data_IF_405012199862
#
_entry.id   IF_405012199862
#
_cell.length_a   1.000
_cell.length_b   1.000
_cell.length_c   1.000
_cell.angle_alpha   90.00
_cell.angle_beta   90.00
_cell.angle_gamma   90.00
#
_symmetry.space_group_name_H-M   'P 1'
#
loop_
_entity.id
_entity.type
_entity.pdbx_description
1 polymer ?
#
# COMPACT_ATOMS: atom_id res chain seq x y z
N UNK A 1 109.74 4.46 6.68
CA UNK A 1 108.72 3.91 6.04
C UNK A 1 108.05 3.21 6.59
N UNK A 2 106.57 3.74 7.05
CA UNK A 2 105.41 2.75 7.43
C UNK A 2 104.14 3.23 7.20
N UNK A 3 103.82 2.34 6.18
CA UNK A 3 102.74 2.69 5.60
C UNK A 3 101.37 3.01 6.24
N UNK A 4 100.95 3.71 5.87
CA UNK A 4 99.13 3.64 6.58
C UNK A 4 98.24 2.97 6.28
N UNK A 5 97.46 2.07 7.52
CA UNK A 5 96.16 0.98 7.26
C UNK A 5 95.00 2.11 7.14
N UNK A 6 94.28 1.98 6.12
CA UNK A 6 93.00 2.70 6.05
C UNK A 6 92.13 1.48 5.91
N UNK A 7 91.47 2.22 7.28
CA UNK A 7 89.87 0.91 7.41
C UNK A 7 88.85 0.72 6.50
N UNK A 8 88.13 -0.22 5.88
CA UNK A 8 87.09 -0.08 5.39
C UNK A 8 85.91 -0.44 6.34
N UNK A 9 84.74 1.25 5.98
CA UNK A 9 83.56 0.76 6.49
C UNK A 9 82.93 -0.51 5.73
N UNK A 10 81.90 -0.77 7.15
CA UNK A 10 80.93 -1.92 6.55
C UNK A 10 79.73 -1.72 5.63
N UNK A 11 79.30 -1.99 4.35
CA UNK A 11 78.42 -1.76 3.85
C UNK A 11 76.95 -2.60 4.64
N UNK A 12 76.03 -1.31 5.03
CA UNK A 12 74.94 -1.88 5.47
C UNK A 12 74.04 -2.86 4.60
N UNK A 13 73.37 -4.10 5.04
CA UNK A 13 72.54 -4.58 3.99
C UNK A 13 71.14 -4.00 4.72
N UNK A 14 70.53 -3.93 3.67
CA UNK A 14 68.82 -3.79 4.17
C UNK A 14 68.11 -4.45 4.52
N UNK A 15 67.22 -4.30 5.52
CA UNK A 15 66.70 -5.56 6.33
C UNK A 15 65.80 -5.90 5.69
N UNK A 16 66.02 -7.54 5.34
CA UNK A 16 65.75 -8.49 5.13
C UNK A 16 63.58 -8.87 5.70
N UNK A 17 63.48 -8.18 6.64
CA UNK A 17 62.35 -8.36 7.35
C UNK A 17 61.20 -7.96 6.91
N UNK A 18 61.13 -6.95 5.90
CA UNK A 18 60.15 -5.79 5.77
C UNK A 18 59.28 -7.11 4.09
N UNK A 19 60.22 -7.89 3.71
CA UNK A 19 59.71 -8.21 2.60
C UNK A 19 58.65 -9.25 2.58
N UNK A 20 58.95 -10.40 3.75
CA UNK A 20 58.16 -11.40 4.67
C UNK A 20 56.81 -10.99 5.17
N UNK A 21 56.32 -9.84 5.81
CA UNK A 21 55.60 -9.42 5.77
C UNK A 21 54.66 -8.81 4.80
N UNK A 22 55.22 -8.54 3.39
CA UNK A 22 54.50 -8.04 2.61
C UNK A 22 54.12 -9.20 2.00
N UNK A 23 54.88 -10.33 1.77
CA UNK A 23 54.42 -11.47 0.89
C UNK A 23 53.17 -12.38 2.66
N UNK A 24 53.45 -12.10 3.27
CA UNK A 24 52.31 -12.28 4.52
C UNK A 24 50.93 -11.77 4.09
N UNK A 25 51.28 -10.67 3.80
CA UNK A 25 49.91 -9.45 3.80
C UNK A 25 49.43 -10.00 2.28
N UNK A 26 50.11 -9.64 1.17
CA UNK A 26 49.48 -10.43 -0.21
C UNK A 26 48.87 -11.69 -0.06
N UNK A 27 49.04 -12.82 0.66
CA UNK A 27 48.85 -13.91 0.82
C UNK A 27 47.14 -13.88 1.41
N UNK A 28 47.28 -13.13 3.00
CA UNK A 28 46.33 -13.13 3.63
C UNK A 28 44.79 -11.64 2.65
N UNK A 29 45.67 -11.09 1.76
CA UNK A 29 44.86 -10.30 1.24
C UNK A 29 44.19 -10.56 -0.08
N UNK A 30 44.58 -11.84 -0.63
CA UNK A 30 44.57 -13.13 -1.59
C UNK A 30 43.13 -14.06 -1.13
N UNK A 31 43.71 -14.57 0.22
CA UNK A 31 42.52 -15.23 1.15
C UNK A 31 41.43 -14.46 1.13
N UNK A 32 41.47 -12.76 1.65
CA UNK A 32 40.19 -12.38 2.08
C UNK A 32 39.92 -12.07 0.71
N UNK A 33 40.21 -11.86 -0.98
CA UNK A 33 39.42 -11.52 -1.78
C UNK A 33 38.74 -12.95 -2.34
N UNK A 34 39.07 -14.28 -2.31
CA UNK A 34 38.30 -15.20 -2.16
C UNK A 34 37.62 -15.82 -1.33
N UNK A 35 37.31 -15.15 0.59
CA UNK A 35 36.32 -15.09 1.14
C UNK A 35 35.34 -14.07 0.18
N UNK A 36 36.07 -12.93 0.36
CA UNK A 36 34.70 -11.98 0.08
C UNK A 36 33.96 -11.84 -1.22
N UNK A 37 34.94 -12.95 -2.55
CA UNK A 37 34.16 -13.93 -3.50
C UNK A 37 33.33 -14.62 -3.53
N UNK A 38 33.77 -15.89 -2.38
CA UNK A 38 32.20 -16.68 -2.42
C UNK A 38 31.56 -15.83 -1.70
N UNK A 39 31.48 -14.99 -0.64
CA UNK A 39 30.28 -14.24 0.25
C UNK A 39 29.28 -13.43 -0.98
N UNK A 40 29.99 -12.92 -2.09
CA UNK A 40 29.64 -12.28 -3.12
C UNK A 40 28.60 -13.15 -3.75
N UNK A 41 29.17 -14.52 -4.33
CA UNK A 41 28.66 -15.40 -4.95
C UNK A 41 27.60 -15.91 -4.40
N UNK A 42 27.55 -16.25 -2.92
CA UNK A 42 26.54 -16.48 -2.00
C UNK A 42 25.11 -15.66 -2.10
N UNK A 43 25.55 -14.05 -1.72
CA UNK A 43 24.57 -13.26 -2.16
C UNK A 43 24.00 -12.97 -3.04
N UNK A 44 24.59 -13.51 -4.36
CA UNK A 44 24.28 -13.00 -6.21
C UNK A 44 22.94 -14.32 -5.91
N UNK A 45 23.44 -15.60 -5.59
CA UNK A 45 22.20 -16.82 -5.66
C UNK A 45 20.71 -16.13 -4.81
N UNK A 46 21.24 -15.35 -3.31
CA UNK A 46 20.04 -15.07 -2.77
C UNK A 46 19.66 -13.75 -3.44
N UNK A 47 19.92 -12.76 -3.86
CA UNK A 47 19.34 -11.77 -5.26
C UNK A 47 18.70 -12.34 -6.09
N UNK A 48 19.14 -13.70 -6.79
CA UNK A 48 18.57 -13.64 -7.44
C UNK A 48 17.15 -14.87 -7.15
N UNK A 49 17.64 -15.83 -6.35
CA UNK A 49 16.02 -16.83 -5.97
C UNK A 49 15.10 -15.72 -5.45
N UNK A 50 15.11 -14.96 -4.45
CA UNK A 50 13.94 -13.86 -4.14
C UNK A 50 13.89 -12.90 -5.06
N UNK A 51 14.78 -12.43 -6.02
CA UNK A 51 13.85 -11.64 -7.34
C UNK A 51 13.45 -12.24 -8.02
N UNK A 52 14.30 -13.25 -9.10
CA UNK A 52 13.53 -13.64 -10.22
C UNK A 52 12.41 -14.83 -9.51
N UNK A 53 12.18 -15.04 -8.41
CA UNK A 53 10.79 -16.24 -8.23
C UNK A 53 9.56 -15.51 -7.94
N UNK A 54 9.08 -15.56 -7.32
CA UNK A 54 7.76 -15.48 -6.35
C UNK A 54 8.35 -13.72 -5.77
N UNK A 55 8.01 -12.85 -6.52
CA UNK A 55 8.57 -11.45 -5.82
C UNK A 55 7.90 -11.04 -4.59
N UNK A 56 6.63 -11.67 -4.43
CA UNK A 56 5.50 -10.85 -3.74
C UNK A 56 4.69 -12.17 -3.70
N UNK A 57 4.35 -12.36 -2.55
CA UNK A 57 2.67 -13.05 -2.39
C UNK A 57 1.04 -12.03 -2.24
N UNK A 58 0.93 -12.35 -3.03
CA UNK A 58 -0.55 -11.61 -3.24
C UNK A 58 -1.70 -12.18 -2.61
N UNK A 59 -2.07 -11.51 -1.51
CA UNK A 59 -3.29 -12.09 -0.82
C UNK A 59 -4.45 -11.48 -1.79
N UNK A 60 -5.65 -13.05 -1.83
CA UNK A 60 -6.76 -13.04 -2.43
C UNK A 60 -7.37 -11.40 -1.80
N UNK A 61 -8.08 -10.68 -2.91
CA UNK A 61 -8.62 -9.38 -2.16
C UNK A 61 -10.12 -9.71 -2.41
N UNK A 62 -10.89 -9.16 -1.59
CA UNK A 62 -12.49 -9.92 -1.31
C UNK A 62 -13.33 -8.09 -1.93
N UNK A 63 -14.31 -8.65 -2.79
CA UNK A 63 -14.95 -7.39 -3.18
C UNK A 63 -16.19 -7.61 -2.91
N UNK A 64 -17.37 -6.79 -2.63
CA UNK A 64 -18.75 -6.38 -2.34
C UNK A 64 -18.92 -6.99 -3.91
N UNK A 65 -20.58 -6.70 -3.86
CA UNK A 65 -21.28 -6.70 -5.28
C UNK A 65 -20.89 -6.11 -5.82
N UNK A 66 -20.97 -5.98 -7.08
CA UNK A 66 -20.50 -4.58 -8.37
C UNK A 66 -22.13 -3.81 -7.76
N UNK A 67 -21.93 -2.47 -8.06
CA UNK A 67 -23.47 -1.80 -7.82
C UNK A 67 -23.72 -1.74 -9.35
N UNK A 68 -24.51 -2.49 -10.08
CA UNK A 68 -25.71 -2.26 -11.35
C UNK A 68 -26.45 -0.99 -10.91
N UNK A 69 -26.56 0.06 -11.84
CA UNK A 69 -27.62 1.04 -11.70
C UNK A 69 -28.58 0.45 -13.21
N UNK A 70 -29.57 0.94 -12.32
CA UNK A 70 -30.70 0.77 -13.68
C UNK A 70 -32.14 1.41 -13.27
N UNK A 71 -32.99 1.82 -14.35
CA UNK A 71 -34.13 2.60 -14.26
C UNK A 71 -35.37 2.02 -13.15
N UNK A 72 -35.53 2.81 -12.21
CA UNK A 72 -36.71 1.93 -11.61
C UNK A 72 -36.06 1.18 -9.61
N UNK A 73 -34.65 0.93 -10.08
CA UNK A 73 -33.84 0.49 -8.92
C UNK A 73 -34.14 1.01 -7.21
N UNK A 74 -34.52 0.49 -6.11
CA UNK A 74 -34.33 1.27 -5.19
C UNK A 74 -33.07 1.46 -4.54
N UNK A 75 -33.08 2.76 -4.79
CA UNK A 75 -31.33 2.93 -4.62
C UNK A 75 -31.91 4.85 -4.13
N UNK A 76 -31.74 5.08 -3.09
CA UNK A 76 -31.64 6.43 -2.67
C UNK A 76 -30.66 7.10 -3.05
N UNK A 77 -30.64 8.70 -3.30
CA UNK A 77 -29.85 9.34 -3.95
C UNK A 77 -28.00 9.34 -2.58
N UNK A 78 -29.10 8.90 -1.41
CA UNK A 78 -28.11 9.67 -0.35
C UNK A 78 -27.25 7.94 -0.20
N UNK A 79 -27.65 6.85 0.19
CA UNK A 79 -27.16 5.61 -0.17
C UNK A 79 -26.30 5.48 -1.61
N UNK A 80 -26.03 6.08 -2.48
CA UNK A 80 -25.69 6.20 -3.90
C UNK A 80 -24.32 7.13 -3.74
N UNK A 81 -24.63 8.02 -2.91
CA UNK A 81 -23.34 8.68 -2.33
C UNK A 81 -22.59 8.39 -0.95
N UNK A 82 -23.28 7.45 0.09
CA UNK A 82 -22.12 6.77 0.48
C UNK A 82 -21.06 5.58 -0.39
N UNK A 83 -22.11 5.25 -1.14
CA UNK A 83 -21.14 3.86 -1.88
C UNK A 83 -20.16 4.44 -3.12
N UNK A 84 -20.12 5.87 -3.41
CA UNK A 84 -19.34 6.81 -4.27
C UNK A 84 -18.44 7.46 -3.17
N UNK A 85 -18.64 7.61 -2.30
CA UNK A 85 -17.43 8.06 -0.79
C UNK A 85 -16.65 7.16 -0.47
N UNK A 86 -17.74 5.67 -0.38
CA UNK A 86 -16.40 4.24 -0.04
C UNK A 86 -15.81 3.69 -1.31
N UNK A 87 -16.20 4.26 -2.07
CA UNK A 87 -15.27 3.79 -3.57
C UNK A 87 -14.28 4.94 -3.52
N UNK A 88 -14.24 6.29 -3.27
CA UNK A 88 -13.26 7.08 -3.14
C UNK A 88 -13.56 8.15 -4.74
N UNK A 89 -14.42 8.18 -4.73
CA UNK A 89 -15.18 9.42 -5.88
C UNK A 89 -15.15 10.28 -5.29
N UNK A 90 -14.22 11.53 -5.83
CA UNK A 90 -13.88 12.80 -5.55
C UNK A 90 -15.10 13.42 -6.12
N UNK A 91 -16.14 14.43 -4.89
CA UNK A 91 -17.12 15.36 -5.06
C UNK A 91 -16.27 16.54 -5.44
N UNK A 92 -16.89 17.21 -7.04
CA UNK A 92 -16.45 18.11 -7.72
C UNK A 92 -17.33 18.72 -8.16
N UNK A 93 -17.01 20.29 -8.51
CA UNK A 93 -18.31 20.85 -8.97
C UNK A 93 -18.61 20.58 -10.20
N UNK A 94 -18.04 20.04 -10.82
CA UNK A 94 -17.92 19.80 -12.25
C UNK A 94 -17.01 17.90 -12.46
N UNK A 95 -17.87 17.22 -13.05
CA UNK A 95 -17.42 15.54 -12.88
C UNK A 95 -16.06 15.37 -13.88
N UNK A 96 -14.50 15.40 -13.47
CA UNK A 96 -14.03 15.72 -14.44
C UNK A 96 -12.56 14.62 -14.28
N UNK A 97 -12.12 13.82 -15.22
CA UNK A 97 -11.44 12.49 -15.50
C UNK A 97 -12.04 11.73 -14.55
N UNK A 98 -11.67 10.73 -14.63
CA UNK A 98 -11.58 9.20 -13.88
C UNK A 98 -12.28 9.42 -12.06
N UNK A 99 -13.48 8.78 -11.44
CA UNK A 99 -13.57 8.90 -9.88
C UNK A 99 -13.88 10.31 -9.31
N UNK A 100 -14.19 11.41 -10.28
CA UNK A 100 -15.03 12.32 -10.09
C UNK A 100 -16.30 12.34 -10.04
N UNK A 101 -17.49 13.23 -8.85
CA UNK A 101 -18.82 13.04 -9.09
C UNK A 101 -19.36 14.40 -8.74
N UNK A 102 -20.23 14.80 -9.18
CA UNK A 102 -20.63 16.35 -9.39
C UNK A 102 -22.20 15.96 -8.99
N UNK A 103 -22.27 16.51 -7.71
CA UNK A 103 -24.01 16.41 -6.89
C UNK A 103 -24.86 17.66 -7.54
N UNK A 104 -25.49 17.62 -8.38
CA UNK A 104 -26.60 18.47 -8.82
C UNK A 104 -28.36 18.63 -8.20
N UNK A 105 -28.29 18.86 -6.65
CA UNK A 105 -30.01 18.48 -6.36
C UNK A 105 -30.36 17.19 -6.59
N UNK A 106 -30.97 16.43 -7.32
CA UNK A 106 -31.41 15.23 -7.45
C UNK A 106 -30.45 14.31 -8.79
N UNK A 107 -29.60 14.93 -9.10
CA UNK A 107 -28.95 14.77 -9.99
C UNK A 107 -27.14 13.74 -9.73
N UNK A 108 -26.35 13.21 -10.19
CA UNK A 108 -25.44 12.80 -9.85
C UNK A 108 -25.11 12.45 -11.26
N UNK A 109 -23.97 13.58 -11.77
CA UNK A 109 -23.10 13.27 -12.76
C UNK A 109 -21.64 12.67 -12.27
N UNK A 110 -21.17 11.23 -12.72
CA UNK A 110 -19.95 10.34 -12.44
C UNK A 110 -19.48 10.12 -13.97
N UNK A 111 -17.95 10.13 -13.90
CA UNK A 111 -17.20 9.61 -14.56
C UNK A 111 -16.75 7.75 -13.88
N UNK A 112 -17.03 7.23 -13.91
CA UNK A 112 -16.51 5.88 -13.70
C UNK A 112 -15.31 5.81 -13.70
N UNK A 113 -14.35 4.78 -13.23
CA UNK A 113 -12.89 4.99 -13.10
C UNK A 113 -12.58 3.39 -14.10
N UNK A 114 -13.82 2.38 -14.51
CA UNK A 114 -13.60 1.25 -15.36
C UNK A 114 -13.31 0.18 -14.47
N UNK A 115 -13.26 -1.44 -14.65
CA UNK A 115 -12.50 -2.43 -14.04
C UNK A 115 -12.42 -3.36 -14.60
N UNK A 116 -11.83 -4.47 -14.03
CA UNK A 116 -11.66 -5.76 -14.73
C UNK A 116 -12.29 -6.82 -13.97
N UNK A 117 -13.37 -7.33 -14.68
CA UNK A 117 -14.47 -8.27 -14.36
C UNK A 117 -14.06 -9.76 -14.81
N UNK A 118 -14.92 -10.42 -14.27
CA UNK A 118 -14.48 -12.06 -13.85
C UNK A 118 -15.17 -11.87 -16.30
N UNK A 119 -16.00 -11.24 -16.38
CA UNK A 119 -16.30 -11.31 -17.70
C UNK A 119 -15.87 -10.49 -18.97
N UNK A 120 -14.66 -9.60 -18.11
CA UNK A 120 -14.18 -8.44 -19.07
C UNK A 120 -13.82 -7.63 -18.50
N UNK A 121 -13.34 -6.37 -19.47
CA UNK A 121 -12.84 -4.98 -18.68
C UNK A 121 -14.41 -3.80 -19.12
N UNK A 122 -14.52 -3.53 -18.14
CA UNK A 122 -15.82 -2.31 -17.90
C UNK A 122 -14.53 -0.90 -18.58
N UNK A 123 -15.03 -0.38 -19.41
CA UNK A 123 -13.95 1.07 -19.42
C UNK A 123 -14.48 2.01 -18.72
N UNK A 124 -13.72 3.06 -18.68
CA UNK A 124 -14.51 4.42 -17.68
C UNK A 124 -15.38 4.87 -18.99
N UNK A 125 -16.37 5.43 -18.19
CA UNK A 125 -17.51 6.17 -18.70
C UNK A 125 -18.10 7.11 -17.71
N UNK A 126 -18.56 8.15 -18.77
CA UNK A 126 -19.28 8.74 -17.75
C UNK A 126 -20.88 8.79 -17.66
N UNK A 127 -21.60 8.76 -16.75
CA UNK A 127 -23.00 8.08 -16.34
C UNK A 127 -23.92 9.38 -15.49
N UNK A 128 -24.69 10.06 -15.94
CA UNK A 128 -25.68 10.84 -15.16
C UNK A 128 -26.57 9.88 -14.59
N UNK A 129 -27.31 10.12 -13.29
CA UNK A 129 -28.26 9.12 -12.29
C UNK A 129 -29.09 10.46 -11.81
N UNK A 130 -30.50 10.27 -12.39
CA UNK A 130 -31.24 10.80 -11.50
C UNK A 130 -32.41 10.55 -10.94
N UNK A 131 -32.39 10.70 -9.47
CA UNK A 131 -32.96 10.06 -8.36
C UNK A 131 -34.51 10.69 -8.36
N UNK A 132 -34.97 9.79 -7.78
CA UNK A 132 -36.76 10.42 -7.66
C UNK A 132 -37.15 9.80 -6.23
N UNK A 133 -36.91 10.20 -4.86
CA UNK A 133 -37.70 9.91 -4.10
C UNK A 133 -35.99 8.82 -3.69
N UNK A 134 -36.57 7.32 -3.31
CA UNK A 134 -35.82 6.39 -3.38
C UNK A 134 -35.31 5.37 -4.37
N UNK A 135 -35.71 5.93 -5.76
CA UNK A 135 -35.40 5.47 -6.79
C UNK A 135 -34.51 5.92 -7.95
N UNK A 136 -34.08 5.08 -8.54
CA UNK A 136 -33.40 5.80 -9.59
C UNK A 136 -34.20 5.86 -10.96
N UNK A 137 -34.24 7.00 -10.92
CA UNK A 137 -35.19 7.68 -12.05
C UNK A 137 -35.11 8.00 -13.15
N UNK A 138 -33.67 8.18 -13.72
CA UNK A 138 -33.37 8.26 -14.73
C UNK A 138 -31.61 7.60 -15.23
N UNK A 139 -31.20 7.19 -16.14
CA UNK A 139 -29.65 6.96 -16.01
C UNK A 139 -29.44 7.08 -17.82
N UNK A 140 -28.21 7.88 -17.85
CA UNK A 140 -28.22 8.39 -19.25
C UNK A 140 -26.61 8.48 -19.46
N UNK A 141 -26.04 8.34 -20.43
CA UNK A 141 -24.59 8.25 -20.65
C UNK A 141 -23.97 9.82 -20.74
N UNK A 142 -22.90 10.64 -20.75
CA UNK A 142 -22.01 11.74 -20.79
C UNK A 142 -22.76 12.19 -22.13
N UNK A 143 -22.89 12.01 -23.13
CA UNK A 143 -23.59 12.27 -24.43
C UNK A 143 -25.04 12.77 -24.27
N UNK A 144 -25.47 12.62 -23.36
CA UNK A 144 -27.52 12.30 -23.67
C UNK A 144 -28.18 11.02 -23.66
N UNK A 145 -27.38 9.64 -24.42
CA UNK A 145 -27.70 8.55 -24.31
C UNK A 145 -28.28 7.36 -23.07
N UNK A 146 -29.34 7.10 -22.76
CA UNK A 146 -30.39 6.25 -22.48
C UNK A 146 -29.49 5.21 -22.22
N UNK A 147 -28.87 4.91 -20.43
CA UNK A 147 -28.33 3.78 -20.31
C UNK A 147 -29.47 2.81 -19.92
N UNK A 148 -29.26 1.21 -20.21
CA UNK A 148 -30.44 0.41 -19.97
C UNK A 148 -29.49 -0.05 -18.71
N UNK A 149 -28.04 -0.31 -18.16
CA UNK A 149 -27.10 -0.81 -17.20
C UNK A 149 -26.15 0.13 -16.82
N UNK A 150 -25.45 0.30 -15.83
CA UNK A 150 -24.00 0.99 -15.01
C UNK A 150 -23.93 0.87 -14.55
N UNK A 151 -22.98 -0.36 -14.42
CA UNK A 151 -21.82 -0.85 -13.53
C UNK A 151 -21.32 0.27 -12.97
N UNK A 152 -20.59 -0.10 -11.76
CA UNK A 152 -19.78 0.82 -10.79
C UNK A 152 -18.66 -0.18 -10.90
N UNK A 153 -17.44 -0.75 -9.85
CA UNK A 153 -16.57 -1.01 -9.36
C UNK A 153 -17.12 -1.56 -8.20
N UNK A 154 -16.44 -2.95 -8.17
CA UNK A 154 -17.21 -3.39 -6.28
C UNK A 154 -16.29 -2.34 -5.56
N UNK A 155 -16.76 -2.69 -4.33
CA UNK A 155 -15.91 -2.37 -3.08
C UNK A 155 -15.26 -2.97 -2.45
N UNK A 156 -13.80 -2.93 -2.43
CA UNK A 156 -13.03 -3.35 -1.50
C UNK A 156 -12.89 -3.79 -0.27
N UNK A 157 -13.74 -5.23 0.15
CA UNK A 157 -14.38 -5.37 1.75
C UNK A 157 -13.19 -6.10 2.84
N UNK A 158 -12.18 -6.37 1.92
CA UNK A 158 -10.91 -6.98 2.83
C UNK A 158 -10.00 -7.95 2.13
N UNK A 159 -9.32 -8.98 3.05
CA UNK A 159 -8.77 -9.64 1.69
C UNK A 159 -8.31 -10.65 2.76
N UNK A 160 -7.47 -12.11 1.93
CA UNK A 160 -7.47 -13.01 2.90
C UNK A 160 -5.91 -13.09 2.93
N UNK A 161 -5.46 -12.86 4.04
CA UNK A 161 -4.07 -12.55 4.22
C UNK A 161 -3.09 -13.83 4.83
N UNK A 162 -2.13 -14.51 3.98
CA UNK A 162 -1.07 -15.02 4.62
C UNK A 162 -0.47 -15.07 6.37
N UNK A 163 -0.06 -15.58 7.35
CA UNK A 163 0.24 -15.64 8.33
C UNK A 163 1.22 -14.23 8.65
N UNK A 164 2.06 -13.81 7.35
CA UNK A 164 2.63 -12.82 7.93
C UNK A 164 2.07 -11.24 7.98
N UNK A 165 0.74 -11.17 7.32
CA UNK A 165 -0.32 -10.30 7.64
C UNK A 165 0.32 -8.99 6.74
N UNK A 166 1.08 -8.93 5.69
CA UNK A 166 1.61 -8.24 5.25
C UNK A 166 0.35 -8.15 3.93
N UNK A 167 -0.01 -6.63 3.42
CA UNK A 167 -0.75 -6.24 2.20
C UNK A 167 -0.70 -5.53 1.29
N UNK A 168 -0.67 -6.29 0.17
CA UNK A 168 0.03 -5.43 -0.71
C UNK A 168 -0.80 -5.29 -1.72
N UNK A 169 -0.94 -4.06 -2.83
CA UNK A 169 -1.47 -3.85 -4.10
C UNK A 169 -0.56 -3.46 -5.15
N UNK A 170 0.12 -4.47 -5.68
CA UNK A 170 1.21 -4.30 -7.04
C UNK A 170 0.43 -3.28 -8.14
N UNK A 171 1.73 -2.45 -8.23
CA UNK A 171 1.12 -1.63 -9.63
C UNK A 171 2.84 -1.64 -10.29
N UNK A 172 2.19 -1.72 -11.58
CA UNK A 172 3.31 -1.84 -12.46
C UNK A 172 3.97 -0.11 -12.94
N UNK A 173 4.84 -0.13 -13.48
CA UNK A 173 5.94 0.71 -13.37
C UNK A 173 4.92 2.37 -14.47
N UNK A 174 4.29 1.71 -15.42
CA UNK A 174 3.55 2.53 -16.07
C UNK A 174 2.05 3.10 -15.27
N UNK A 175 1.89 2.27 -14.44
CA UNK A 175 0.63 2.75 -13.82
C UNK A 175 0.61 3.91 -12.67
N UNK A 176 2.00 4.30 -12.77
CA UNK A 176 2.30 5.31 -11.65
C UNK A 176 1.97 6.20 -12.26
N UNK A 177 1.57 7.41 -11.46
CA UNK A 177 0.61 9.20 -11.66
C UNK A 177 1.95 10.01 -11.59
N UNK A 178 1.46 10.81 -12.64
CA UNK A 178 2.79 11.79 -12.79
C UNK A 178 2.95 12.19 -11.51
N UNK A 179 4.68 12.76 -11.72
CA UNK A 179 4.92 13.09 -10.80
C UNK A 179 5.84 12.15 -9.92
N UNK A 180 5.15 11.03 -9.84
CA UNK A 180 5.96 9.58 -8.21
C UNK A 180 6.70 9.59 -8.86
N UNK A 181 7.07 9.19 -9.65
CA UNK A 181 8.91 8.01 -10.40
C UNK A 181 9.62 9.51 -10.44
N UNK A 182 9.77 10.41 -11.27
CA UNK A 182 10.79 11.38 -11.34
C UNK A 182 10.75 12.43 -9.81
N UNK A 183 9.91 12.27 -9.28
CA UNK A 183 9.72 13.05 -7.49
C UNK A 183 10.06 12.00 -6.32
N UNK A 184 10.02 10.93 -6.49
CA UNK A 184 10.49 9.56 -5.55
C UNK A 184 12.15 9.90 -6.13
N UNK A 185 12.40 9.48 -7.22
CA UNK A 185 14.13 9.60 -7.43
C UNK A 185 14.67 11.36 -7.00
N UNK A 186 14.02 12.41 -7.51
CA UNK A 186 14.90 13.99 -6.90
C UNK A 186 14.59 13.93 -5.27
N UNK A 187 13.72 13.05 -4.85
CA UNK A 187 14.01 13.47 -3.29
C UNK A 187 15.27 12.60 -2.35
N UNK A 188 14.81 11.21 -2.90
CA UNK A 188 15.56 9.96 -2.25
C UNK A 188 16.97 9.48 -2.82
N UNK A 189 16.73 10.14 -4.19
CA UNK A 189 18.02 9.65 -5.04
C UNK A 189 18.52 10.42 -6.68
N UNK A 190 19.14 11.23 -6.32
CA UNK A 190 18.84 12.15 -7.34
C UNK A 190 19.90 11.60 -8.60
N UNK A 191 20.55 10.96 -8.00
CA UNK A 191 21.73 10.29 -9.27
C UNK A 191 21.70 9.02 -9.70
N UNK A 192 20.34 8.60 -9.31
CA UNK A 192 19.32 6.85 -10.00
C UNK A 192 20.11 6.52 -10.75
N UNK A 193 19.63 6.59 -11.90
CA UNK A 193 20.05 6.42 -13.30
C UNK A 193 21.70 6.60 -13.43
N UNK A 194 22.37 7.29 -12.85
CA UNK A 194 23.53 7.05 -12.89
C UNK A 194 25.14 6.58 -11.94
N UNK A 195 24.43 6.26 -11.33
CA UNK A 195 25.73 5.19 -10.35
C UNK A 195 24.60 3.84 -10.35
N UNK A 196 25.51 2.49 -9.79
CA UNK A 196 25.56 1.46 -9.77
C UNK A 196 25.52 0.58 -8.27
N UNK A 197 24.15 0.75 -7.70
CA UNK A 197 23.98 0.25 -6.24
C UNK A 197 24.19 1.50 -5.36
N UNK A 198 25.39 1.49 -4.98
CA UNK A 198 25.74 2.68 -4.03
C UNK A 198 26.38 4.03 -5.06
N UNK A 199 26.33 4.92 -4.25
CA UNK A 199 26.37 6.09 -4.67
C UNK A 199 27.80 7.03 -3.99
N UNK A 200 28.65 7.21 -4.26
CA UNK A 200 30.02 7.57 -4.19
C UNK A 200 30.11 9.17 -3.58
N UNK A 201 29.19 10.01 -4.29
CA UNK A 201 28.73 11.19 -4.49
C UNK A 201 27.98 11.42 -3.38
N UNK A 202 26.47 10.61 -2.85
CA UNK A 202 25.64 10.97 -1.92
C UNK A 202 26.75 10.14 -0.61
N UNK A 203 27.29 9.06 -0.45
CA UNK A 203 27.98 9.32 0.72
C UNK A 203 28.63 10.13 1.37
N UNK A 204 29.33 10.83 0.12
CA UNK A 204 30.45 11.97 0.26
C UNK A 204 30.02 13.13 0.30
N UNK A 205 28.62 13.63 0.10
CA UNK A 205 27.74 15.16 0.67
C UNK A 205 27.15 14.66 1.71
N UNK A 206 26.77 13.12 1.96
CA UNK A 206 26.15 13.34 3.58
C UNK A 206 26.97 13.80 4.70
N UNK A 207 28.58 12.58 4.58
CA UNK A 207 29.75 12.95 5.60
C UNK A 207 29.91 14.55 5.48
N UNK A 208 29.71 15.17 4.63
CA UNK A 208 30.36 16.48 4.15
C UNK A 208 29.57 17.18 5.21
N UNK A 209 28.13 17.48 4.48
CA UNK A 209 26.57 18.10 5.51
C UNK A 209 26.38 17.88 6.80
N UNK A 210 27.31 16.02 7.55
CA UNK A 210 26.46 15.64 8.44
C UNK A 210 27.54 16.10 9.67
N UNK A 211 28.49 16.25 9.16
CA UNK A 211 30.29 16.69 9.87
C UNK A 211 30.26 18.36 9.68
N UNK A 212 29.44 19.22 8.81
CA UNK A 212 29.79 20.75 9.12
C UNK A 212 28.12 21.37 9.76
N UNK A 213 27.56 20.24 10.12
CA UNK A 213 26.06 21.24 11.35
C UNK A 213 25.81 20.28 12.28
N UNK A 214 26.15 19.17 12.85
CA UNK A 214 26.56 18.70 14.22
C UNK A 214 25.18 17.58 14.72
N UNK A 215 23.97 17.70 13.28
CA UNK A 215 23.10 16.88 13.53
C UNK A 215 23.55 16.10 12.25
N UNK A 216 22.69 14.83 12.12
CA UNK A 216 22.19 13.51 11.37
C UNK A 216 21.20 13.93 10.41
N UNK A 217 21.25 14.84 9.49
CA UNK A 217 20.48 15.39 8.74
C UNK A 217 20.23 14.69 7.31
N UNK A 218 21.00 14.31 6.84
CA UNK A 218 21.23 13.33 5.49
C UNK A 218 21.68 12.11 5.63
N UNK A 219 20.50 11.47 4.71
CA UNK A 219 20.69 9.87 4.49
C UNK A 219 21.61 10.16 2.97
N UNK A 220 23.12 9.02 3.28
CA UNK A 220 23.65 8.76 2.13
C UNK A 220 23.25 7.54 1.44
N UNK A 221 21.83 7.02 1.30
CA UNK A 221 21.67 5.49 1.30
C UNK A 221 20.63 5.40 -0.25
N UNK A 222 21.30 4.80 -1.21
CA UNK A 222 20.33 4.56 -2.89
C UNK A 222 19.12 4.32 -2.52
N UNK A 223 18.31 4.59 -3.86
CA UNK A 223 17.27 3.52 -3.66
C UNK A 223 16.86 1.95 -3.78
N UNK A 224 18.17 1.76 -4.41
CA UNK A 224 18.57 0.24 -4.62
C UNK A 224 19.32 -0.36 -3.20
N UNK A 225 19.81 0.27 -2.39
CA UNK A 225 20.23 0.43 -0.49
C UNK A 225 19.10 0.21 -0.18
N UNK A 226 17.91 0.98 -0.14
CA UNK A 226 16.69 1.01 0.29
C UNK A 226 16.33 -0.49 0.30
N UNK A 227 15.51 -0.38 -0.80
CA UNK A 227 15.17 -1.93 -1.92
C UNK A 227 16.02 -2.85 -0.74
N UNK A 228 16.99 -3.18 -0.91
CA UNK A 228 17.86 -4.52 -0.64
C UNK A 228 17.43 -4.59 1.39
N UNK A 229 17.63 -3.39 2.07
CA UNK A 229 17.40 -3.07 3.59
C UNK A 229 16.23 -3.93 4.02
N UNK A 230 14.64 -3.19 2.68
CA UNK A 230 13.58 -3.70 3.28
C UNK A 230 13.30 -5.19 3.03
N UNK A 231 13.88 -5.47 1.77
CA UNK A 231 13.75 -6.79 1.15
C UNK A 231 14.48 -8.20 1.36
N UNK A 232 15.30 -7.82 1.99
CA UNK A 232 16.53 -9.01 2.25
C UNK A 232 17.00 -8.93 3.65
N UNK A 233 17.33 -7.83 4.17
CA UNK A 233 18.00 -7.55 5.65
C UNK A 233 17.01 -7.33 6.90
N UNK A 234 17.54 -7.70 7.91
CA UNK A 234 17.02 -7.34 9.36
C UNK A 234 17.05 -5.73 9.81
N UNK A 235 16.10 -5.26 10.62
CA UNK A 235 16.55 -4.23 11.14
C UNK A 235 17.32 -3.73 11.94
N UNK A 236 18.56 -4.39 12.10
CA UNK A 236 19.90 -4.39 12.54
C UNK A 236 20.27 -3.07 12.47
N UNK A 237 20.78 -2.51 13.52
CA UNK A 237 22.24 -1.47 13.09
C UNK A 237 23.22 -1.84 13.37
N UNK A 238 23.81 -2.38 12.42
CA UNK A 238 25.65 -2.77 12.20
C UNK A 238 26.25 -2.46 11.10
N UNK A 239 27.37 -1.71 11.12
CA UNK A 239 28.27 -1.53 9.42
C UNK A 239 28.02 -2.82 9.45
N UNK A 240 28.35 -4.24 9.43
CA UNK A 240 28.46 -5.20 8.61
C UNK A 240 27.13 -5.37 8.16
N UNK A 241 25.70 -5.37 8.17
CA UNK A 241 24.65 -5.50 7.78
C UNK A 241 25.00 -4.27 6.67
N UNK A 242 25.74 -2.81 6.80
CA UNK A 242 25.77 -1.97 5.81
C UNK A 242 26.67 -2.63 4.58
N UNK A 243 27.42 -2.97 4.48
CA UNK A 243 28.37 -3.40 3.92
C UNK A 243 27.52 -4.23 2.68
N UNK A 244 26.86 -5.40 3.66
CA UNK A 244 26.77 -6.49 3.09
C UNK A 244 25.29 -5.80 1.79
N UNK A 245 24.17 -4.68 2.99
CA UNK A 245 23.60 -4.16 1.47
C UNK A 245 23.77 -3.39 0.72
N UNK A 246 25.50 -3.13 0.94
CA UNK A 246 26.06 -2.25 -0.52
C UNK A 246 26.10 -3.19 -1.41
N UNK A 247 27.25 -4.31 -0.60
CA UNK A 247 27.03 -5.13 -2.22
C UNK A 247 25.93 -6.28 -2.50
N UNK A 248 24.90 -6.33 -2.06
CA UNK A 248 23.71 -6.84 -2.48
C UNK A 248 23.24 -5.77 -3.21
N UNK A 249 23.20 -4.37 -2.96
CA UNK A 249 22.74 -3.27 -4.10
C UNK A 249 23.44 -3.32 -5.64
N UNK A 250 24.78 -3.42 -5.44
CA UNK A 250 25.76 -3.62 -6.83
C UNK A 250 25.35 -5.10 -7.01
N UNK A 251 25.21 -5.71 -6.82
CA UNK A 251 24.87 -7.33 -7.32
C UNK A 251 23.29 -7.28 -7.89
N UNK A 252 22.46 -6.60 -7.27
CA UNK A 252 20.88 -6.44 -8.02
C UNK A 252 21.22 -5.41 -9.09
N UNK A 253 21.49 -4.91 -9.13
CA UNK A 253 21.51 -3.96 -10.53
C UNK A 253 22.12 -4.19 -11.71
N UNK A 254 23.09 -5.70 -11.32
CA UNK A 254 23.98 -6.05 -12.08
C UNK A 254 23.06 -6.78 -13.08
N UNK A 255 22.11 -7.54 -12.56
CA UNK A 255 20.98 -8.27 -13.19
C UNK A 255 19.73 -7.68 -13.36
N UNK A 256 19.34 -6.74 -12.83
CA UNK A 256 18.15 -5.71 -12.79
C UNK A 256 18.17 -4.90 -13.48
N UNK A 257 17.34 -4.07 -14.20
CA UNK A 257 16.78 -3.02 -14.76
C UNK A 257 17.04 -1.70 -13.90
N UNK A 258 17.03 -0.72 -13.80
CA UNK A 258 16.64 0.64 -12.86
C UNK A 258 15.29 0.33 -13.23
N UNK A 259 14.40 0.57 -14.23
CA UNK A 259 13.03 -0.31 -14.44
C UNK A 259 12.26 -0.64 -13.20
N UNK A 260 13.05 -2.18 -12.96
CA UNK A 260 12.56 -2.84 -12.21
C UNK A 260 12.67 -3.19 -11.09
N UNK A 261 14.14 -2.65 -10.78
CA UNK A 261 14.39 -2.08 -9.27
C UNK A 261 13.21 -1.15 -8.66
N UNK A 262 13.13 -0.15 -9.04
CA UNK A 262 12.36 0.87 -9.04
C UNK A 262 10.84 0.56 -8.76
N UNK A 263 9.99 -0.10 -9.40
CA UNK A 263 8.85 -0.96 -9.68
C UNK A 263 8.75 -1.72 -8.54
N UNK A 264 9.85 -2.54 -8.01
CA UNK A 264 10.24 -3.25 -7.05
C UNK A 264 9.97 -2.19 -6.04
N UNK A 265 10.70 -1.20 -5.92
CA UNK A 265 10.87 -0.30 -4.77
C UNK A 265 9.23 -0.10 -4.47
N UNK A 266 8.72 0.82 -5.74
CA UNK A 266 7.40 1.07 -5.49
C UNK A 266 6.28 -0.11 -4.69
N UNK A 267 6.71 -1.32 -4.52
CA UNK A 267 5.76 -2.33 -4.06
C UNK A 267 6.25 -2.40 -2.99
N UNK A 268 7.21 -2.32 -2.46
CA UNK A 268 8.12 -3.19 -1.27
C UNK A 268 7.93 -1.99 0.45
N UNK A 269 8.40 -0.63 -0.64
CA UNK A 269 8.96 0.80 0.36
C UNK A 269 7.49 0.19 1.74
N UNK A 270 8.00 0.32 2.52
CA UNK A 270 7.08 0.61 4.29
C UNK A 270 6.53 1.98 4.00
N UNK A 271 5.81 2.32 4.07
CA UNK A 271 4.89 3.56 4.16
C UNK A 271 3.55 4.16 5.29
N UNK A 272 3.46 2.89 6.31
CA UNK A 272 2.38 3.44 7.18
C UNK A 272 2.15 1.60 8.12
N UNK A 273 1.26 1.91 9.11
CA UNK A 273 1.01 1.03 9.89
C UNK A 273 -0.48 0.81 10.04
N UNK A 274 -1.25 0.37 9.67
CA UNK A 274 -2.62 -0.10 10.11
C UNK A 274 -2.86 -1.35 11.42
N UNK A 275 -3.48 -0.76 12.28
CA UNK A 275 -3.19 -1.66 13.67
C UNK A 275 -1.97 -2.54 13.86
N UNK A 276 -2.47 -4.21 13.77
CA UNK A 276 -1.09 -5.18 13.36
C UNK A 276 -0.56 -4.93 12.03
N UNK A 277 -0.77 -4.29 11.08
CA UNK A 277 -0.36 -5.22 10.02
C UNK A 277 0.62 -3.46 9.24
N UNK A 278 1.05 -4.39 8.55
CA UNK A 278 2.10 -3.27 7.82
C UNK A 278 1.96 -2.72 6.18
N UNK A 279 1.81 -1.37 6.09
CA UNK A 279 1.09 -0.83 4.64
C UNK A 279 2.84 -0.79 4.07
N UNK A 280 2.54 -1.62 2.98
CA UNK A 280 4.08 -1.88 1.88
C UNK A 280 3.65 -1.15 0.77
N UNK A 281 4.11 -0.63 0.13
CA UNK A 281 4.39 -0.31 -1.17
C UNK A 281 3.05 1.09 -1.33
N UNK A 282 3.60 2.00 -2.58
CA UNK A 282 2.60 3.25 -2.48
C UNK A 282 1.30 2.74 -3.84
N UNK A 283 1.24 1.42 -3.69
CA UNK A 283 -0.59 1.49 -4.29
C UNK A 283 -1.39 1.06 -3.78
N UNK A 284 -0.80 0.07 -2.18
CA UNK A 284 -1.77 -0.06 -1.10
C UNK A 284 -1.75 1.12 -0.31
N UNK A 285 -0.70 2.30 -0.07
CA UNK A 285 -0.70 3.48 0.66
C UNK A 285 -1.34 4.56 -0.36
N UNK A 286 -2.16 4.27 -1.23
CA UNK A 286 -3.16 5.41 -1.66
C UNK A 286 -4.22 5.08 -1.44
N UNK A 287 -4.81 3.57 -1.11
CA UNK A 287 -5.98 3.49 -0.72
C UNK A 287 -6.01 3.50 0.65
N UNK A 288 -4.78 2.88 1.30
CA UNK A 288 -5.03 3.56 3.15
C UNK A 288 -4.88 4.83 3.39
N UNK A 289 -4.21 6.02 2.84
CA UNK A 289 -4.88 7.18 2.89
C UNK A 289 -5.26 7.81 2.50
N UNK A 290 -5.86 7.62 1.31
CA UNK A 290 -6.58 8.45 0.34
C UNK A 290 -8.09 7.91 -0.34
N UNK A 291 -8.22 6.46 0.09
CA UNK A 291 -9.02 5.54 -0.59
C UNK A 291 -9.30 5.78 -2.18
N UNK A 292 -8.08 6.27 -2.78
CA UNK A 292 -8.12 6.55 -4.47
C UNK A 292 -6.69 5.20 -4.90
N UNK A 293 -7.25 4.84 -6.17
CA UNK A 293 -6.66 3.69 -6.94
C UNK A 293 -4.52 5.41 -7.07
N UNK A 294 -4.15 4.77 -7.12
CA UNK A 294 -2.52 5.62 -7.33
C UNK A 294 -2.37 6.24 -7.82
N UNK A 295 -2.83 5.82 -9.48
CA UNK A 295 -2.61 6.58 -10.74
C UNK A 295 -3.57 7.61 -10.49
N UNK A 296 -4.64 7.87 -9.37
CA UNK A 296 -5.34 9.29 -9.58
C UNK A 296 -4.96 10.12 -8.82
N UNK A 297 -3.57 9.99 -8.04
CA UNK A 297 -2.93 10.98 -7.19
C UNK A 297 -2.77 12.29 -7.44
N UNK A 298 -2.82 13.74 -6.84
CA UNK A 298 -2.84 14.79 -7.22
C UNK A 298 -1.23 14.96 -6.49
N UNK A 299 -0.24 15.64 -7.20
CA UNK A 299 0.61 15.97 -6.70
C UNK A 299 1.60 16.30 -5.26
N UNK A 300 -0.06 16.45 -4.49
CA UNK A 300 0.09 17.32 -2.92
C UNK A 300 0.48 16.03 -2.41
N UNK A 301 -0.86 14.65 -2.96
CA UNK A 301 -0.51 13.41 -2.52
C UNK A 301 0.44 12.62 -2.73
N UNK A 302 0.88 12.76 -3.90
CA UNK A 302 2.09 12.19 -4.51
C UNK A 302 3.48 12.46 -3.76
N UNK A 303 3.36 13.78 -2.96
CA UNK A 303 4.30 14.47 -2.51
C UNK A 303 4.31 13.81 -0.84
N UNK A 304 3.29 14.14 -0.42
CA UNK A 304 2.91 13.37 1.00
C UNK A 304 3.58 12.03 1.02
N UNK A 305 3.00 10.83 -0.10
CA UNK A 305 3.59 9.48 -0.07
C UNK A 305 5.14 9.44 -0.03
N UNK A 306 5.93 9.88 -1.03
CA UNK A 306 7.03 10.06 -1.05
C UNK A 306 7.77 10.94 0.35
N UNK A 307 6.97 11.61 0.84
CA UNK A 307 7.56 12.67 1.88
C UNK A 307 7.63 11.59 3.12
N UNK A 308 6.24 10.54 3.34
CA UNK A 308 6.38 9.02 3.99
C UNK A 308 7.58 8.02 3.93
N UNK A 309 8.21 7.96 2.71
CA UNK A 309 9.12 7.12 3.20
C UNK A 309 10.69 7.27 4.32
N UNK A 310 10.57 8.52 4.02
CA UNK A 310 11.99 8.59 5.27
C UNK A 310 11.60 8.34 6.38
N UNK A 311 10.63 8.64 6.82
CA UNK A 311 9.72 8.18 8.07
C UNK A 311 8.41 8.17 8.43
N UNK A 312 8.03 6.85 7.97
CA UNK A 312 6.36 6.37 7.64
C UNK A 312 5.21 6.83 9.35
N UNK A 313 6.33 6.04 10.17
CA UNK A 313 5.50 6.51 11.98
C UNK A 313 5.67 7.89 12.09
N UNK A 314 7.01 8.90 12.20
CA UNK A 314 6.92 9.77 12.71
C UNK A 314 6.21 11.00 11.52
N UNK A 315 5.94 10.88 10.07
CA UNK A 315 5.30 11.63 9.42
C UNK A 315 4.00 11.49 9.28
N UNK A 316 3.44 10.29 9.87
CA UNK A 316 1.96 9.73 9.64
C UNK A 316 0.90 10.97 9.63
N UNK A 317 -0.15 11.54 8.93
CA UNK A 317 -0.33 12.44 8.91
C UNK A 317 -2.09 12.48 9.76
N UNK A 318 -2.32 11.24 9.55
CA UNK A 318 -3.41 10.67 10.62
C UNK A 318 -2.96 11.29 12.10
N UNK A 319 -1.88 10.94 12.56
CA UNK A 319 -1.12 11.10 13.96
C UNK A 319 -0.90 12.28 14.37
N UNK A 320 -0.13 13.09 13.28
CA UNK A 320 0.78 14.13 13.21
C UNK A 320 0.96 14.80 12.25
N UNK A 321 0.02 15.67 11.83
CA UNK A 321 -0.48 16.35 10.31
C UNK A 321 -0.12 17.53 10.54
N UNK A 322 0.75 18.16 11.28
CA UNK A 322 1.57 19.13 11.08
C UNK A 322 2.82 19.03 10.81
N UNK A 323 3.84 17.59 11.38
CA UNK A 323 4.71 17.58 11.02
C UNK A 323 4.48 16.85 9.53
N UNK A 324 3.66 16.42 8.91
CA UNK A 324 3.49 15.65 7.86
C UNK A 324 3.07 16.62 6.25
N UNK A 325 2.37 17.75 6.84
CA UNK A 325 2.22 19.22 6.26
C UNK A 325 3.69 19.97 5.93
N UNK A 326 4.22 20.19 6.79
CA UNK A 326 5.78 20.39 6.70
C UNK A 326 6.69 19.59 5.45
N UNK A 327 6.24 18.44 5.84
CA UNK A 327 7.20 16.85 5.29
C UNK A 327 6.54 17.29 3.90
N UNK A 328 5.40 17.55 3.58
CA UNK A 328 4.59 17.11 1.76
C UNK A 328 5.04 18.46 1.15
N UNK A 329 5.51 19.64 1.78
CA UNK A 329 5.27 20.95 1.40
C UNK A 329 7.00 21.01 1.45
N UNK A 330 7.83 20.55 1.80
CA UNK A 330 9.18 20.37 1.44
C UNK A 330 9.50 19.32 0.89
N UNK A 331 8.76 18.21 0.61
CA UNK A 331 9.17 17.63 -1.34
C UNK A 331 8.39 17.93 -2.24
N UNK A 332 7.99 19.33 -2.17
CA UNK A 332 6.81 20.12 -3.17
C UNK A 332 8.01 20.84 -3.23
N UNK A 333 9.08 21.70 -2.80
CA UNK A 333 9.56 22.74 -2.94
C UNK A 333 10.88 21.39 -3.62
N UNK A 334 10.79 20.43 -3.35
CA UNK A 334 12.09 19.73 -4.16
C UNK A 334 11.43 19.52 -5.75
N UNK A 335 10.42 19.53 -5.65
CA UNK A 335 9.65 19.17 -6.67
C UNK A 335 10.37 19.97 -7.86
N UNK A 336 9.63 21.59 -7.08
CA UNK A 336 10.25 23.00 -8.20
C UNK A 336 11.96 22.43 -8.15
N UNK A 337 12.40 22.97 -7.17
CA UNK A 337 14.10 22.62 -7.53
C UNK A 337 14.47 21.80 -8.84
N UNK A 338 13.87 20.69 -8.36
CA UNK A 338 14.32 19.40 -9.51
C UNK A 338 14.02 19.56 -11.12
N UNK A 339 13.16 20.43 -11.00
CA UNK A 339 12.13 20.73 -12.30
C UNK A 339 10.84 19.65 -12.66
N UNK A 340 10.86 18.70 -11.06
CA UNK A 340 9.58 18.03 -11.72
C UNK A 340 8.41 18.62 -11.96
N UNK A 341 8.34 19.60 -11.27
CA UNK A 341 7.07 20.64 -11.53
C UNK A 341 7.18 21.87 -11.38
N UNK A 342 6.41 23.44 -12.09
CA UNK A 342 6.49 24.75 -12.03
C UNK A 342 5.81 25.30 -10.70
N UNK A 343 6.66 26.10 -10.22
CA UNK A 343 6.31 27.25 -9.64
C UNK A 343 4.91 27.45 -8.79
N UNK A 344 3.89 27.47 -10.04
CA UNK A 344 2.69 27.88 -9.79
C UNK A 344 1.93 26.74 -9.62
N UNK A 345 2.40 25.66 -10.13
CA UNK A 345 1.74 23.96 -9.57
C UNK A 345 2.09 23.22 -8.34
N UNK A 346 3.19 24.33 -7.89
CA UNK A 346 3.50 23.73 -6.61
C UNK A 346 2.93 24.56 -5.43
N UNK A 347 3.13 26.13 -5.90
CA UNK A 347 2.33 26.44 -4.71
C UNK A 347 1.09 26.79 -5.19
N UNK A 348 0.43 26.19 -5.96
CA UNK A 348 -1.26 25.85 -6.07
C UNK A 348 -1.32 24.33 -4.51
N UNK A 349 -0.52 23.38 -5.30
CA UNK A 349 -0.68 22.46 -4.36
C UNK A 349 -0.01 22.49 -2.55
N UNK A 350 0.43 23.39 -2.41
CA UNK A 350 1.04 23.98 -0.92
C UNK A 350 -0.45 24.22 -0.23
N UNK A 351 -1.55 24.83 -0.98
CA UNK A 351 -2.88 25.78 -0.55
C UNK A 351 -3.57 24.55 -0.35
N UNK A 352 -3.44 23.51 -0.78
CA UNK A 352 -4.15 22.23 -0.89
C UNK A 352 -4.37 21.54 1.13
N UNK A 353 -4.89 21.02 1.26
CA UNK A 353 -5.64 20.19 2.38
C UNK A 353 -4.29 19.01 2.27
N UNK A 354 -4.00 18.26 3.47
CA UNK A 354 -3.92 16.34 3.29
C UNK A 354 -4.58 15.81 2.84
N UNK A 355 -5.57 15.77 2.84
CA UNK A 355 -6.67 15.06 2.04
C UNK A 355 -6.60 14.20 2.61
N UNK A 356 -6.13 13.00 3.45
CA UNK A 356 -6.01 11.88 4.22
C UNK A 356 -7.68 11.62 4.78
N UNK A 357 -7.82 10.42 4.46
CA UNK A 357 -9.24 10.15 5.06
C UNK A 357 -9.06 10.09 6.44
N UNK A 358 -10.08 10.30 7.16
CA UNK A 358 -10.54 10.43 8.62
C UNK A 358 -9.95 8.66 9.50
N UNK A 359 -10.52 7.63 8.72
CA UNK A 359 -10.38 6.33 8.86
C UNK A 359 -9.34 5.52 7.95
N UNK A 360 -8.90 4.66 8.58
CA UNK A 360 -7.83 3.65 7.80
C UNK A 360 -8.85 2.85 7.32
N UNK A 361 -9.40 3.33 6.38
CA UNK A 361 -10.40 2.32 5.93
C UNK A 361 -9.75 0.56 5.21
N UNK A 362 -8.94 0.30 6.06
CA UNK A 362 -8.61 -1.12 6.15
C UNK A 362 -9.31 -2.12 7.19
N UNK A 363 -8.80 -1.76 8.12
CA UNK A 363 -8.99 -2.06 9.40
C UNK A 363 -10.80 -2.08 10.32
N UNK A 364 -11.46 -0.72 9.67
CA UNK A 364 -12.68 -0.43 10.52
C UNK A 364 -13.97 -0.86 9.44
N UNK A 365 -13.52 -1.00 8.11
CA UNK A 365 -14.22 -1.66 7.01
C UNK A 365 -14.02 -3.36 6.97
N UNK A 366 -13.25 -3.89 7.72
CA UNK A 366 -13.27 -5.57 8.01
C UNK A 366 -14.88 -5.56 8.41
N UNK A 367 -15.32 -6.22 7.77
CA UNK A 367 -16.67 -7.30 7.87
C UNK A 367 -16.67 -8.70 8.53
N UNK A 368 -15.75 -8.99 9.71
CA UNK A 368 -15.38 -10.06 9.96
C UNK A 368 -16.17 -11.11 10.11
N UNK A 369 -17.65 -11.11 10.65
CA UNK A 369 -18.26 -11.88 10.48
C UNK A 369 -18.78 -12.11 8.88
N UNK A 370 -18.73 -11.53 7.88
CA UNK A 370 -18.84 -11.60 6.65
C UNK A 370 -17.36 -12.55 5.94
N UNK A 371 -16.56 -11.63 5.55
CA UNK A 371 -15.32 -12.33 5.98
C UNK A 371 -15.28 -13.73 6.07
N UNK A 372 -15.23 -13.95 7.32
CA UNK A 372 -15.55 -15.57 8.01
C UNK A 372 -16.57 -16.30 6.88
N UNK A 373 -17.36 -16.18 7.07
CA UNK A 373 -18.55 -16.52 5.95
C UNK A 373 -17.55 -17.25 4.80
N UNK A 374 -17.17 -16.23 3.96
CA UNK A 374 -16.29 -16.22 2.87
C UNK A 374 -15.26 -17.19 2.93
N UNK A 375 -14.46 -17.03 3.92
CA UNK A 375 -13.44 -17.65 3.84
C UNK A 375 -13.60 -19.33 4.36
N UNK A 376 -14.75 -19.61 5.04
CA UNK A 376 -15.27 -21.13 5.28
C UNK A 376 -15.87 -21.56 3.82
N UNK A 377 -16.33 -21.20 2.94
CA UNK A 377 -17.27 -21.56 1.59
C UNK A 377 -15.98 -21.91 1.12
N UNK A 378 -14.92 -20.65 0.92
CA UNK A 378 -13.68 -20.59 -0.16
C UNK A 378 -13.25 -21.96 0.60
N UNK A 379 -12.59 -22.50 1.51
CA UNK A 379 -12.07 -23.68 2.16
C UNK A 379 -13.17 -25.00 1.50
N UNK A 380 -13.74 -24.67 1.42
CA UNK A 380 -14.18 -25.85 0.53
C UNK A 380 -14.28 -26.87 -0.68
N UNK A 381 -13.06 -25.66 -1.61
CA UNK A 381 -13.36 -25.51 -2.51
C UNK A 381 -11.61 -25.08 -3.29
N UNK A 382 -11.09 -24.61 -2.48
CA UNK A 382 -9.99 -24.03 -2.62
C UNK A 382 -9.26 -24.48 -0.95
N UNK A 383 -7.36 -24.50 -1.93
CA UNK A 383 -6.43 -24.98 -0.54
C UNK A 383 -6.44 -23.51 -0.27
N UNK A 384 -5.64 -23.60 0.99
CA UNK A 384 -5.68 -21.95 2.02
C UNK A 384 -4.36 -21.15 1.26
N UNK A 385 -3.41 -22.17 0.62
CA UNK A 385 -2.03 -21.81 -0.33
C UNK A 385 -2.34 -20.86 -1.45
N UNK A 386 -3.67 -21.27 -2.39
CA UNK A 386 -4.14 -20.93 -3.29
C UNK A 386 -4.71 -19.12 -2.58
N UNK A 387 -5.64 -19.23 -1.74
CA UNK A 387 -6.15 -18.53 -1.18
C UNK A 387 -5.24 -17.29 -1.03
N UNK A 388 -4.18 -17.73 -0.62
CA UNK A 388 -3.38 -16.33 0.28
C UNK A 388 -1.99 -15.99 -0.65
N UNK A 389 -1.99 -16.75 -1.72
CA UNK A 389 -0.60 -16.69 -2.56
C UNK A 389 -0.77 -16.33 -4.31
N UNK A 390 -2.03 -16.66 -4.22
CA UNK A 390 -1.93 -16.44 -5.67
C UNK A 390 -2.71 -15.46 -6.42
N UNK A 391 -3.02 -14.13 -5.55
CA UNK A 391 -3.73 -12.93 -5.47
C UNK A 391 -5.02 -13.10 -6.52
N UNK A 392 -6.10 -14.24 -5.88
CA UNK A 392 -7.60 -14.20 -6.49
C UNK A 392 -8.19 -13.04 -5.99
N UNK A 393 -8.88 -12.98 -6.93
CA UNK A 393 -10.07 -11.85 -7.00
C UNK A 393 -11.59 -12.29 -6.60
N UNK A 394 -11.93 -12.24 -5.05
CA UNK A 394 -13.35 -13.14 -4.85
C UNK A 394 -14.44 -12.10 -4.80
N UNK A 395 -15.33 -12.31 -5.76
CA UNK A 395 -16.57 -11.38 -6.04
C UNK A 395 -17.57 -11.81 -4.94
N UNK A 396 -18.58 -10.95 -4.30
CA UNK A 396 -19.10 -11.63 -3.26
C UNK A 396 -20.58 -10.86 -3.18
N UNK A 397 -21.78 -11.90 -2.64
CA UNK A 397 -23.20 -10.56 -2.86
C UNK A 397 -23.05 -9.64 -1.87
N UNK A 398 -21.60 -9.71 -1.01
CA UNK A 398 -21.73 -8.71 0.16
C UNK A 398 -22.97 -7.32 -0.25
N UNK A 399 -23.65 -6.90 0.40
CA UNK A 399 -24.13 -5.10 0.06
C UNK A 399 -23.59 -4.15 1.34
N UNK A 400 -23.10 -2.99 1.08
CA UNK A 400 -22.60 -2.21 1.99
C UNK A 400 -23.84 -1.56 2.03
N UNK A 401 -24.36 -1.23 1.70
CA UNK A 401 -25.59 -0.11 2.64
C UNK A 401 -26.62 -1.08 3.48
N UNK A 402 -26.89 -2.37 2.91
CA UNK A 402 -27.77 -3.31 3.58
C UNK A 402 -26.88 -3.55 4.94
N UNK A 403 -25.75 -3.81 4.94
CA UNK A 403 -24.64 -4.11 5.79
C UNK A 403 -25.18 -2.95 6.95
N UNK A 404 -24.63 -1.55 6.62
CA UNK A 404 -24.60 -0.47 7.51
C UNK A 404 -26.08 -0.33 8.24
N UNK A 405 -26.74 -0.44 6.97
CA UNK A 405 -28.72 -0.29 7.31
C UNK A 405 -29.16 -1.44 8.70
N UNK A 406 -28.59 -2.70 8.70
CA UNK A 406 -28.77 -3.79 9.76
C UNK A 406 -27.73 -3.04 10.96
N UNK A 407 -26.49 -2.89 10.78
CA UNK A 407 -25.74 -2.44 11.72
C UNK A 407 -26.40 -1.16 12.94
N UNK A 408 -27.06 -0.01 11.82
CA UNK A 408 -27.54 1.34 12.90
C UNK A 408 -28.96 0.30 13.16
N UNK A 409 -29.64 -0.11 12.85
CA UNK A 409 -31.16 -0.83 13.18
C UNK A 409 -30.44 -1.78 14.67
N UNK A 410 -29.44 -2.66 14.68
CA UNK A 410 -29.32 -3.54 15.92
C UNK A 410 -28.49 -2.59 16.67
N UNK A 411 -27.61 -1.29 16.65
CA UNK A 411 -27.29 -0.19 17.28
C UNK A 411 -28.56 0.81 18.31
N UNK A 412 -29.87 0.60 16.98
CA UNK A 412 -30.80 1.70 17.66
C UNK A 412 -31.71 0.72 18.42
N UNK A 413 -31.72 -1.13 18.34
CA UNK A 413 -32.21 -1.32 18.93
C UNK A 413 -31.67 -1.80 20.28
N UNK A 414 -30.38 -1.53 20.66
CA UNK A 414 -29.17 -1.94 21.52
C UNK A 414 -29.68 -0.58 22.35
N UNK A 415 -29.61 0.28 21.48
CA UNK A 415 -29.67 1.98 22.51
C UNK A 415 -31.13 1.81 23.57
N UNK A 416 -32.04 1.52 22.72
CA UNK A 416 -33.74 1.39 23.24
C UNK A 416 -33.50 0.56 24.17
N UNK A 417 -32.63 -0.56 24.28
CA UNK A 417 -33.00 -1.67 25.44
C UNK A 417 -31.81 -0.95 26.67
N UNK A 418 -30.73 0.03 26.70
CA UNK A 418 -30.25 0.50 27.38
C UNK A 418 -30.91 0.97 28.65
N UNK A 419 -29.71 0.48 29.98
CA UNK A 419 -30.65 0.81 31.34
C UNK A 419 -31.56 -0.30 31.76
N UNK A 420 -31.47 -1.56 30.97
CA UNK A 420 -32.20 -2.87 31.26
C UNK A 420 -31.56 -3.47 32.12
N UNK A 421 -31.92 -4.44 33.34
CA UNK A 421 -30.83 -4.78 33.94
C UNK A 421 -30.22 -6.25 32.69
N UNK A 422 -29.32 -6.31 33.22
CA UNK A 422 -28.31 -7.57 32.27
C UNK A 422 -28.08 -7.49 30.49
N UNK A 423 -28.63 -5.94 30.17
CA UNK A 423 -28.23 -5.49 28.28
C UNK A 423 -27.24 -5.37 27.94
N UNK A 424 -26.07 -5.22 29.57
CA UNK A 424 -24.78 -4.96 28.77
C UNK A 424 -24.08 -6.46 28.30
N UNK A 425 -24.73 -7.43 28.79
CA UNK A 425 -24.46 -8.69 28.39
C UNK A 425 -24.89 -9.25 27.38
N UNK A 426 -26.04 -8.72 26.62
CA UNK A 426 -26.77 -9.19 25.47
C UNK A 426 -26.14 -9.00 24.84
N UNK A 427 -26.00 -10.06 23.83
CA UNK A 427 -25.86 -10.25 22.04
C UNK A 427 -26.68 -10.52 21.33
N UNK A 428 -26.05 -9.67 19.63
CA UNK A 428 -26.82 -10.26 18.68
C UNK A 428 -26.22 -10.90 17.44
N UNK A 429 -26.91 -11.89 16.75
CA UNK A 429 -26.40 -11.91 15.14
C UNK A 429 -27.84 -11.61 14.32
N UNK A 430 -27.29 -11.75 13.00
CA UNK A 430 -28.05 -10.62 12.20
C UNK A 430 -27.65 -11.64 10.92
N UNK A 431 -28.65 -12.40 10.18
CA UNK A 431 -28.28 -12.40 8.54
C UNK A 431 -29.23 -12.14 7.49
N UNK A 432 -28.98 -11.28 7.09
CA UNK A 432 -29.71 -10.77 5.48
C UNK A 432 -29.44 -11.51 4.30
N UNK A 433 -30.61 -11.93 3.63
CA UNK A 433 -30.48 -12.75 2.83
C UNK A 433 -31.23 -12.36 1.08
N UNK A 434 -31.17 -12.56 -0.06
CA UNK A 434 -31.94 -12.39 -1.10
C UNK A 434 -32.92 -13.42 -0.92
N UNK A 435 -34.35 -13.33 -0.90
CA UNK A 435 -35.36 -14.26 -0.87
C UNK A 435 -35.46 -14.74 -2.43
N UNK A 436 -35.05 -14.42 -3.18
CA UNK A 436 -35.23 -15.38 -4.67
C UNK A 436 -33.61 -16.41 -4.44
N UNK A 437 -32.60 -15.66 -4.57
CA UNK A 437 -31.59 -16.06 -5.01
C UNK A 437 -30.32 -16.90 -3.48
N UNK A 438 -30.82 -16.86 -2.11
CA UNK A 438 -30.33 -17.25 -0.96
C UNK A 438 -28.93 -16.38 -0.83
N UNK A 439 -28.47 -15.63 -1.57
CA UNK A 439 -27.32 -14.85 -1.49
C UNK A 439 -27.25 -14.31 0.16
N UNK A 440 -26.62 -14.88 0.88
CA UNK A 440 -26.00 -13.37 1.82
C UNK A 440 -25.50 -12.28 1.38
N UNK A 441 -26.36 -11.13 2.00
CA UNK A 441 -26.50 -9.79 1.57
C UNK A 441 -25.59 -8.95 2.77
N UNK A 442 -26.08 -8.95 3.55
CA UNK A 442 -25.29 -8.61 5.31
C UNK A 442 -25.46 -9.37 6.26
N UNK A 443 -24.62 -9.50 6.74
CA UNK A 443 -23.96 -10.59 8.04
C UNK A 443 -23.13 -10.03 9.51
N UNK A 444 -23.77 -9.98 10.17
CA UNK A 444 -23.86 -9.32 11.75
C UNK A 444 -23.08 -10.35 12.90
N UNK A 445 -22.23 -11.01 13.57
CA UNK A 445 -21.54 -11.60 14.03
C UNK A 445 -21.86 -11.33 15.68
N UNK A 446 -22.55 -9.98 16.26
CA UNK A 446 -21.95 -9.69 17.07
C UNK A 446 -22.63 -8.35 17.89
N UNK A 447 -23.02 -7.84 19.12
CA UNK A 447 -23.21 -6.45 19.75
C UNK A 447 -22.05 -5.69 18.82
N UNK A 448 -20.64 -6.06 18.84
CA UNK A 448 -19.88 -4.91 18.12
C UNK A 448 -19.93 -5.41 16.62
N UNK A 449 -19.85 -4.80 15.54
CA UNK A 449 -20.40 -5.56 14.55
C UNK A 449 -18.49 -5.72 14.05
N UNK A 450 -17.92 -4.66 14.15
CA UNK A 450 -16.87 -4.77 13.99
C UNK A 450 -15.43 -5.43 14.36
N UNK A 451 -16.12 -6.20 15.34
CA UNK A 451 -15.05 -7.15 16.58
C UNK A 451 -14.99 -8.26 15.92
N UNK A 452 -13.40 -8.86 15.42
CA UNK A 452 -13.40 -10.14 15.42
C UNK A 452 -13.15 -11.32 16.28
N UNK A 453 -14.32 -11.91 16.41
CA UNK A 453 -14.52 -12.67 17.76
C UNK A 453 -15.69 -14.06 17.64
N UNK A 454 -16.33 -14.44 17.60
CA UNK A 454 -17.56 -15.67 17.70
C UNK A 454 -18.27 -14.80 17.05
N UNK A 455 -18.72 -15.92 16.07
CA UNK A 455 -19.50 -15.33 15.15
C UNK A 455 -21.01 -15.87 15.04
N UNK A 456 -21.75 -14.81 15.86
CA UNK A 456 -23.35 -15.76 16.18
C UNK A 456 -24.36 -15.98 15.15
N UNK A 457 -24.35 -15.15 13.78
CA UNK A 457 -24.83 -15.51 12.95
C UNK A 457 -24.36 -16.80 12.42
N UNK A 458 -23.55 -17.67 12.46
CA UNK A 458 -23.05 -19.03 11.83
C UNK A 458 -23.05 -19.80 12.69
N UNK A 459 -22.25 -19.70 14.21
CA UNK A 459 -21.65 -20.80 14.95
C UNK A 459 -22.87 -20.76 15.98
N UNK A 460 -23.63 -19.74 16.60
CA UNK A 460 -24.19 -19.79 17.73
C UNK A 460 -25.57 -20.67 17.74
N UNK A 461 -25.55 -22.46 17.87
CA UNK A 461 -26.67 -22.91 18.41
C UNK A 461 -27.50 -22.46 19.26
N UNK A 462 -29.03 -22.34 18.85
CA UNK A 462 -30.12 -21.51 19.67
C UNK A 462 -31.44 -22.50 19.30
N UNK A 463 -31.91 -22.88 20.64
CA UNK A 463 -33.49 -23.17 19.83
C UNK A 463 -34.47 -22.27 19.23
N UNK A 464 -34.82 -22.73 18.61
CA UNK A 464 -35.64 -21.70 17.54
C UNK A 464 -36.67 -20.97 17.93
N UNK A 465 -37.44 -21.97 19.18
CA UNK A 465 -38.47 -21.28 19.38
C UNK A 465 -40.28 -21.51 18.23
N UNK A 466 -41.06 -20.67 19.15
CA UNK A 466 -41.86 -20.42 17.50
C UNK A 466 -41.96 -20.25 16.28
N UNK A 467 -40.55 -20.20 15.89
CA UNK A 467 -40.12 -19.81 14.18
C UNK A 467 -40.11 -21.78 13.47
N UNK A 468 -40.60 -22.16 14.59
CA UNK A 468 -40.40 -23.63 13.64
C UNK A 468 -42.29 -23.93 13.08
N UNK A 469 -43.08 -22.90 13.53
CA UNK A 469 -44.59 -22.99 13.22
C UNK A 469 -44.69 -23.08 11.95
N UNK A 470 -44.58 -22.06 10.80
CA UNK A 470 -44.40 -22.02 9.56
C UNK A 470 -44.45 -23.82 8.68
N UNK A 471 -43.28 -24.31 9.48
CA UNK A 471 -42.45 -25.68 8.91
C UNK A 471 -43.54 -27.13 9.17
N UNK A 472 -44.23 -27.02 10.44
CA UNK A 472 -45.32 -27.62 10.78
C UNK A 472 -46.50 -27.43 10.47
#
# INVERSE_FOLDING_TARGET
>A
MTRSRTSRSPKKQPPRSLNKWLGWALKLGIVGLVLLGGLAIYLDAIVQEKFSGKRWTIPAKVYARPLELFVGQKLSRDDFLIELDALGYRRESVANGPSAAAVNGNTVDLNTRGFQFYEGTDAAQQVRVRFSGDYVADLSSGNGAKLAVARLEPLLIGGLYPKNLEDRILIKLDQAPPYLLDGLVAVEDRDFYHHFGVSPKSIARAIWVNTSQGQMRQGGSTLTQQLVKNFYLTNERSLTRKLTEAMMAVLLEIHYSKQEILEAYLNEVFVGQDGQRAVHGFGLASQYFFSQPLSELKIHQVAMLVGLVKGPSFYNPRRNPERALERRNLVLDLFEQQGVATPEVVAAAKKMPLGVTKTGTLADSSFPAFLDLVKRQLREDYLDEDLTEEGLRIFTSFDPILQMKSQAAMDDTFKKLAGRKGVDEVEAGMVVTNPETGEVQALIGGREAGFSGFNRAIDAVRPIGSLVKPAI
#
